data_IF_996061694588
#
_entry.id   IF_996061694588
#
_cell.length_a   1.000
_cell.length_b   1.000
_cell.length_c   1.000
_cell.angle_alpha   90.00
_cell.angle_beta   90.00
_cell.angle_gamma   90.00
#
_symmetry.space_group_name_H-M   'P 1'
#
loop_
_entity.id
_entity.type
_entity.pdbx_description
1 polymer ?
#
# COMPACT_ATOMS: atom_id res chain seq x y z
N UNK A 1 -24.15 -53.14 -40.03
CA UNK A 1 -23.07 -52.91 -39.19
C UNK A 1 -23.65 -52.45 -38.33
N UNK A 2 -24.39 -52.53 -37.02
CA UNK A 2 -25.59 -52.32 -36.16
C UNK A 2 -24.85 -52.28 -34.66
N UNK A 3 -24.39 -50.71 -34.66
CA UNK A 3 -23.97 -50.32 -33.20
C UNK A 3 -25.17 -50.45 -32.57
N UNK A 4 -24.94 -50.59 -31.07
CA UNK A 4 -26.01 -50.81 -29.88
C UNK A 4 -24.91 -49.84 -28.93
N UNK A 5 -25.78 -48.97 -28.23
CA UNK A 5 -25.04 -47.89 -26.92
C UNK A 5 -24.59 -48.53 -25.78
N UNK A 6 -23.96 -48.47 -24.92
CA UNK A 6 -23.49 -49.09 -23.52
C UNK A 6 -24.33 -47.98 -22.55
N UNK A 7 -24.88 -48.59 -22.03
CA UNK A 7 -25.79 -47.79 -20.84
C UNK A 7 -25.07 -47.82 -19.64
N UNK A 8 -23.88 -47.07 -19.28
CA UNK A 8 -23.19 -46.77 -18.19
C UNK A 8 -23.72 -46.58 -16.78
N UNK A 9 -24.43 -47.66 -15.92
CA UNK A 9 -25.12 -47.14 -14.95
C UNK A 9 -24.02 -46.81 -13.57
N UNK A 10 -24.40 -45.47 -13.34
CA UNK A 10 -23.88 -44.47 -12.70
C UNK A 10 -24.50 -44.61 -10.77
N UNK A 11 -24.37 -45.55 -9.78
CA UNK A 11 -24.86 -45.84 -8.94
C UNK A 11 -24.34 -44.72 -7.90
N UNK A 12 -24.80 -44.44 -7.07
CA UNK A 12 -24.62 -43.58 -6.05
C UNK A 12 -23.47 -43.80 -5.16
N UNK A 13 -22.38 -43.00 -5.35
CA UNK A 13 -21.27 -43.37 -4.16
C UNK A 13 -22.12 -43.11 -2.93
N UNK A 14 -21.37 -43.85 -1.55
CA UNK A 14 -21.78 -43.91 -0.25
C UNK A 14 -21.05 -42.63 0.60
N UNK A 15 -21.70 -41.57 1.08
CA UNK A 15 -21.04 -40.44 1.35
C UNK A 15 -20.57 -40.99 2.81
N UNK A 16 -19.11 -40.94 2.96
CA UNK A 16 -18.26 -41.23 3.94
C UNK A 16 -18.40 -40.10 4.92
N UNK A 17 -18.98 -39.80 6.24
CA UNK A 17 -18.62 -39.04 7.21
C UNK A 17 -17.10 -38.93 7.66
N UNK A 18 -16.27 -38.03 7.19
CA UNK A 18 -15.04 -37.54 7.82
C UNK A 18 -14.51 -36.92 8.49
N UNK A 19 -14.82 -37.88 10.15
CA UNK A 19 -15.24 -37.03 11.37
C UNK A 19 -13.45 -36.37 11.51
N UNK A 20 -13.31 -35.15 11.29
CA UNK A 20 -11.91 -34.35 11.27
C UNK A 20 -11.73 -33.85 12.29
N UNK A 21 -11.62 -34.24 14.00
CA UNK A 21 -11.33 -34.70 15.14
C UNK A 21 -9.80 -33.18 14.96
N UNK A 22 -10.80 -31.71 15.12
CA UNK A 22 -10.06 -30.49 15.42
C UNK A 22 -9.24 -30.86 16.85
N UNK A 23 -7.97 -31.57 17.35
CA UNK A 23 -7.31 -31.04 18.80
C UNK A 23 -7.27 -29.70 19.24
N UNK A 24 -7.85 -29.55 19.96
CA UNK A 24 -7.69 -28.04 20.79
C UNK A 24 -6.36 -28.04 21.19
N UNK A 25 -5.21 -27.42 20.60
CA UNK A 25 -3.69 -27.47 21.29
C UNK A 25 -4.16 -26.31 22.10
N UNK A 26 -4.04 -26.22 23.46
CA UNK A 26 -4.06 -25.28 24.58
C UNK A 26 -2.62 -24.92 24.44
N UNK A 27 -2.01 -24.09 24.18
CA UNK A 27 -0.89 -23.42 24.17
C UNK A 27 -0.84 -22.03 25.31
N UNK A 28 -1.27 -22.56 26.39
CA UNK A 28 -0.20 -21.80 27.56
C UNK A 28 1.46 -22.07 27.91
N UNK A 29 1.86 -20.73 27.47
CA UNK A 29 3.42 -20.37 28.28
C UNK A 29 3.58 -19.01 27.70
N UNK A 30 3.56 -18.15 28.41
CA UNK A 30 4.55 -17.76 29.65
C UNK A 30 5.80 -17.42 28.64
N UNK A 31 5.95 -16.23 28.91
CA UNK A 31 6.91 -15.03 28.43
C UNK A 31 7.03 -13.43 28.37
N UNK A 32 6.73 -13.24 29.39
CA UNK A 32 6.75 -11.50 30.00
C UNK A 32 8.24 -11.48 29.72
N UNK A 33 8.49 -10.65 28.35
CA UNK A 33 9.80 -9.80 28.00
C UNK A 33 9.22 -8.06 28.51
N UNK A 34 9.67 -7.80 29.56
CA UNK A 34 9.73 -6.41 30.01
C UNK A 34 11.28 -5.97 29.21
N UNK A 35 11.22 -5.30 27.87
CA UNK A 35 12.18 -4.73 27.51
C UNK A 35 11.91 -3.54 28.34
N UNK A 36 13.39 -3.34 29.36
CA UNK A 36 13.63 -1.93 29.69
C UNK A 36 13.98 -0.84 28.13
N UNK A 37 13.69 0.58 28.48
CA UNK A 37 13.35 1.29 27.64
C UNK A 37 14.59 1.96 28.49
N UNK A 38 16.24 2.03 28.27
CA UNK A 38 16.95 2.88 28.43
C UNK A 38 17.03 4.22 27.64
N UNK A 39 16.70 5.20 28.52
CA UNK A 39 16.88 6.35 27.98
C UNK A 39 18.01 6.68 28.19
N UNK A 40 18.57 6.95 26.99
CA UNK A 40 20.22 7.46 25.85
C UNK A 40 19.64 9.04 25.89
N UNK A 41 20.01 9.73 26.81
CA UNK A 41 20.10 11.37 26.65
C UNK A 41 21.32 11.65 25.60
N UNK A 42 20.22 11.67 24.14
CA UNK A 42 21.45 12.40 23.06
C UNK A 42 21.26 14.00 23.45
N UNK A 43 22.66 14.59 23.62
CA UNK A 43 23.05 15.50 23.73
C UNK A 43 23.17 15.95 22.13
N UNK A 44 21.91 16.87 21.70
CA UNK A 44 22.51 17.70 20.56
C UNK A 44 23.65 18.43 20.31
N UNK A 45 24.46 18.28 19.42
CA UNK A 45 25.57 19.15 18.74
C UNK A 45 24.80 20.69 18.38
N UNK A 46 25.36 21.52 19.22
CA UNK A 46 25.48 23.04 18.63
C UNK A 46 25.39 23.15 17.72
N UNK A 47 24.70 23.19 16.39
CA UNK A 47 25.09 23.71 15.46
C UNK A 47 24.70 25.16 15.07
N UNK A 48 26.19 25.64 14.86
CA UNK A 48 26.15 27.50 14.95
C UNK A 48 25.46 27.53 13.71
N UNK A 49 24.58 28.27 12.97
CA UNK A 49 24.34 28.73 11.94
C UNK A 49 25.46 29.98 11.50
N UNK A 50 26.69 29.56 10.18
CA UNK A 50 26.97 30.71 9.99
C UNK A 50 26.81 30.36 8.49
N UNK A 51 25.91 31.47 7.92
CA UNK A 51 25.15 31.88 6.69
C UNK A 51 26.45 32.34 5.59
N UNK A 52 27.07 31.26 4.91
CA UNK A 52 27.00 31.31 3.91
C UNK A 52 26.65 31.56 2.48
N UNK A 53 26.22 33.83 2.50
CA UNK A 53 26.12 33.96 1.20
C UNK A 53 26.38 34.02 -0.02
N UNK A 54 25.58 32.88 -0.65
CA UNK A 54 25.66 31.81 -1.47
C UNK A 54 25.51 32.86 -2.82
N UNK A 55 26.50 34.07 -3.25
CA UNK A 55 26.44 34.89 -4.75
C UNK A 55 25.95 33.87 -5.62
N UNK A 56 24.54 33.95 -6.35
CA UNK A 56 24.61 32.96 -7.98
C UNK A 56 25.39 33.51 -8.58
N UNK A 57 25.91 33.07 -9.56
CA UNK A 57 26.54 33.77 -10.98
C UNK A 57 25.43 34.08 -11.85
N UNK A 58 24.89 35.76 -11.85
CA UNK A 58 23.99 35.81 -12.97
C UNK A 58 24.49 36.18 -14.32
N UNK A 59 25.13 35.65 -14.72
CA UNK A 59 25.22 35.82 -16.73
C UNK A 59 25.43 34.99 -17.69
N UNK A 60 23.98 34.00 -17.60
CA UNK A 60 23.62 33.64 -18.90
C UNK A 60 23.96 34.54 -20.39
N UNK A 61 25.23 34.56 -20.80
CA UNK A 61 25.45 35.42 -21.74
C UNK A 61 24.88 33.80 -22.99
N UNK A 62 23.77 34.27 -23.74
CA UNK A 62 23.50 34.00 -25.47
C UNK A 62 24.40 33.77 -25.82
N UNK A 63 25.59 33.19 -25.99
CA UNK A 63 26.63 33.05 -26.91
C UNK A 63 25.71 32.05 -28.31
N UNK A 64 24.89 32.81 -29.41
CA UNK A 64 23.76 32.60 -30.94
C UNK A 64 24.88 32.41 -31.51
N UNK A 65 26.29 31.63 -31.45
CA UNK A 65 27.01 31.19 -32.47
C UNK A 65 26.67 30.10 -33.39
N UNK A 66 25.75 30.62 -34.55
CA UNK A 66 24.58 29.71 -35.36
C UNK A 66 26.20 29.01 -36.40
N UNK A 67 26.26 27.37 -36.42
CA UNK A 67 27.20 26.80 -36.62
C UNK A 67 26.44 26.20 -37.60
N UNK A 68 27.01 26.95 -38.98
CA UNK A 68 26.16 26.74 -40.38
C UNK A 68 26.78 25.33 -40.59
N UNK A 69 25.77 24.29 -40.49
CA UNK A 69 25.94 22.65 -40.74
C UNK A 69 26.10 22.23 -42.04
N UNK A 70 27.26 21.87 -42.51
CA UNK A 70 27.90 21.84 -44.27
C UNK A 70 26.64 20.60 -44.56
N UNK A 71 25.37 20.97 -45.77
CA UNK A 71 24.78 20.02 -46.02
C UNK A 71 25.89 18.61 -46.02
N UNK A 72 25.34 17.68 -45.48
CA UNK A 72 26.08 16.15 -45.27
C UNK A 72 25.78 15.67 -46.50
N UNK A 73 26.73 14.73 -47.58
CA UNK A 73 26.71 14.12 -48.78
C UNK A 73 25.48 13.27 -48.62
N UNK A 74 24.54 13.23 -49.85
CA UNK A 74 23.55 12.11 -49.72
C UNK A 74 24.47 10.66 -50.61
N UNK A 75 24.71 10.17 -49.74
CA UNK A 75 25.69 8.95 -50.39
C UNK A 75 25.14 7.86 -49.42
N UNK A 76 24.90 6.57 -49.89
CA UNK A 76 24.85 4.88 -49.74
C UNK A 76 23.44 5.04 -48.05
N UNK A 77 22.18 5.19 -48.86
CA UNK A 77 21.08 3.95 -48.56
C UNK A 77 22.17 2.75 -48.07
N UNK A 78 21.69 2.23 -46.69
CA UNK A 78 22.47 0.97 -46.00
C UNK A 78 21.16 -0.14 -46.53
N UNK A 79 20.78 -0.80 -47.16
CA UNK A 79 20.02 -1.50 -47.66
C UNK A 79 19.18 -2.00 -46.12
N UNK A 80 18.05 -1.27 -46.25
CA UNK A 80 17.13 -1.59 -45.12
C UNK A 80 16.98 -3.01 -45.24
N UNK A 81 17.98 -3.48 -44.74
CA UNK A 81 17.65 -4.76 -43.51
C UNK A 81 17.00 -4.19 -42.59
N UNK A 82 15.43 -4.27 -42.89
CA UNK A 82 14.39 -4.77 -41.44
C UNK A 82 15.03 -5.50 -40.79
N UNK A 83 15.75 -5.43 -39.71
CA UNK A 83 15.50 -5.84 -38.45
C UNK A 83 13.84 -5.80 -38.52
N UNK A 84 13.01 -6.40 -39.00
CA UNK A 84 12.15 -7.02 -37.96
C UNK A 84 12.51 -7.48 -36.77
N UNK A 85 13.51 -6.45 -35.98
CA UNK A 85 12.95 -7.59 -34.37
C UNK A 85 11.72 -7.99 -34.56
N UNK A 86 11.41 -9.44 -34.75
CA UNK A 86 10.28 -9.80 -34.38
C UNK A 86 10.29 -10.18 -33.12
N UNK A 87 9.57 -8.93 -32.47
CA UNK A 87 8.83 -8.82 -30.83
C UNK A 87 8.12 -10.22 -31.84
N UNK A 88 8.30 -11.18 -31.16
CA UNK A 88 7.52 -12.72 -30.76
C UNK A 88 5.93 -11.68 -30.04
N UNK A 89 4.91 -11.71 -31.34
CA UNK A 89 4.09 -11.32 -30.61
C UNK A 89 3.41 -12.23 -29.89
N UNK A 90 3.47 -11.92 -28.85
CA UNK A 90 2.85 -12.70 -27.74
C UNK A 90 1.01 -12.53 -27.37
N UNK A 91 0.71 -13.41 -28.02
CA UNK A 91 -0.72 -13.67 -28.06
C UNK A 91 -1.54 -13.66 -27.11
N UNK A 92 -2.44 -12.74 -26.52
CA UNK A 92 -3.48 -13.15 -25.57
C UNK A 92 -4.47 -14.72 -25.86
N UNK A 93 -4.04 -15.76 -24.45
CA UNK A 93 -4.38 -17.01 -24.80
C UNK A 93 -5.98 -16.63 -24.28
N UNK A 94 -6.27 -15.78 -22.84
CA UNK A 94 -7.06 -15.39 -22.64
C UNK A 94 -7.12 -13.99 -21.74
N UNK A 95 -8.64 -13.43 -22.00
CA UNK A 95 -8.94 -12.50 -21.41
C UNK A 95 -7.66 -11.93 -20.40
N UNK A 96 -6.42 -10.69 -20.38
CA UNK A 96 -5.86 -10.39 -19.67
C UNK A 96 -4.48 -11.16 -19.31
N UNK A 97 -4.40 -12.66 -19.88
CA UNK A 97 -2.93 -13.34 -19.71
C UNK A 97 -2.26 -13.76 -21.39
N UNK A 98 -1.06 -13.16 -21.23
CA UNK A 98 -0.61 -13.54 -22.08
C UNK A 98 0.16 -15.13 -22.83
N UNK A 99 0.55 -15.36 -23.77
CA UNK A 99 0.39 -17.06 -24.33
C UNK A 99 1.83 -17.68 -23.31
N UNK A 100 3.18 -16.60 -22.71
CA UNK A 100 3.80 -17.15 -21.76
C UNK A 100 3.49 -17.37 -20.43
N UNK A 101 2.33 -16.91 -20.47
CA UNK A 101 1.58 -17.28 -18.89
C UNK A 101 1.68 -15.80 -17.77
N UNK A 102 2.14 -14.64 -18.67
CA UNK A 102 2.42 -13.50 -17.89
C UNK A 102 0.74 -12.74 -17.92
N UNK A 103 0.60 -12.10 -16.76
CA UNK A 103 -0.88 -11.51 -16.19
C UNK A 103 -0.70 -10.05 -16.98
N UNK A 104 -1.99 -9.48 -17.35
CA UNK A 104 -2.09 -8.36 -17.77
C UNK A 104 -3.07 -7.45 -17.01
N UNK A 105 -3.00 -5.95 -16.67
CA UNK A 105 -4.07 -4.88 -16.17
C UNK A 105 -5.46 -5.55 -17.15
N UNK A 106 -5.26 -5.63 -17.85
CA UNK A 106 -6.50 -6.37 -18.76
C UNK A 106 -7.49 -7.33 -18.51
N UNK A 107 -6.99 -8.32 -17.29
CA UNK A 107 -7.52 -9.11 -16.57
C UNK A 107 -8.42 -8.87 -16.13
N UNK A 108 -9.75 -9.26 -16.08
CA UNK A 108 -11.01 -9.11 -15.19
C UNK A 108 -11.08 -9.46 -14.13
N UNK A 109 -9.87 -10.02 -13.26
CA UNK A 109 -10.18 -10.10 -12.07
C UNK A 109 -9.66 -8.42 -11.27
N UNK A 110 -8.96 -8.34 -12.19
CA UNK A 110 -8.37 -6.58 -11.98
C UNK A 110 -9.47 -6.15 -11.58
N UNK A 111 -10.31 -6.05 -12.24
CA UNK A 111 -11.00 -5.03 -11.91
C UNK A 111 -12.51 -5.10 -11.48
N UNK A 112 -12.47 -6.21 -11.17
CA UNK A 112 -13.64 -7.34 -9.77
C UNK A 112 -13.02 -6.77 -8.68
N UNK A 113 -11.47 -6.93 -8.65
CA UNK A 113 -11.52 -6.64 -7.19
C UNK A 113 -11.03 -5.08 -6.89
N UNK A 114 -10.47 -4.37 -7.84
CA UNK A 114 -10.82 -2.83 -7.68
C UNK A 114 -12.28 -2.43 -7.45
N UNK A 115 -13.49 -2.79 -7.87
CA UNK A 115 -14.28 -2.42 -7.62
C UNK A 115 -15.11 -3.12 -6.27
N UNK A 116 -14.68 -4.21 -5.92
CA UNK A 116 -14.77 -4.72 -4.53
C UNK A 116 -14.14 -4.03 -3.50
N UNK A 117 -12.81 -3.70 -3.64
CA UNK A 117 -12.14 -2.73 -2.64
C UNK A 117 -12.72 -1.43 -2.33
N UNK A 118 -13.23 -1.07 -3.34
CA UNK A 118 -13.35 0.21 -3.37
C UNK A 118 -15.07 0.47 -2.39
N UNK A 119 -16.06 -0.64 -2.57
CA UNK A 119 -16.85 -0.73 -1.67
C UNK A 119 -16.29 -1.10 -0.21
N UNK A 120 -15.39 -1.89 -0.14
CA UNK A 120 -14.70 -2.25 1.40
C UNK A 120 -14.40 -0.92 1.52
N UNK A 121 -13.33 -0.53 1.23
CA UNK A 121 -12.84 1.13 1.52
C UNK A 121 -13.83 1.84 1.84
N UNK A 122 -14.81 2.19 1.45
CA UNK A 122 -15.94 3.33 1.73
C UNK A 122 -16.65 2.68 2.85
N UNK A 123 -16.97 1.40 3.50
CA UNK A 123 -17.68 0.74 4.51
C UNK A 123 -16.69 0.90 5.36
N UNK A 124 -15.38 0.86 5.63
CA UNK A 124 -14.25 1.00 6.57
C UNK A 124 -14.41 1.88 6.69
N UNK A 125 -14.44 3.43 6.19
CA UNK A 125 -13.79 4.87 6.30
C UNK A 125 -14.64 5.70 6.27
N UNK A 126 -16.09 5.23 5.46
CA UNK A 126 -16.99 6.57 5.79
C UNK A 126 -17.22 7.68 4.84
N UNK A 127 -16.77 8.59 5.30
CA UNK A 127 -16.26 9.83 4.27
C UNK A 127 -15.39 9.75 3.55
N UNK A 128 -14.75 10.50 1.96
CA UNK A 128 -14.10 10.74 1.54
C UNK A 128 -12.53 10.70 2.25
N UNK A 129 -11.65 9.78 2.21
CA UNK A 129 -10.48 9.64 2.86
C UNK A 129 -9.68 11.52 3.14
N UNK A 130 -8.91 11.95 3.69
CA UNK A 130 -8.03 12.41 4.33
C UNK A 130 -6.76 12.03 3.82
N UNK A 131 -5.93 11.84 2.52
CA UNK A 131 -4.59 11.01 2.63
C UNK A 131 -3.38 11.22 3.35
N UNK A 132 -4.00 12.30 4.13
CA UNK A 132 -2.65 12.93 5.40
C UNK A 132 -3.64 12.11 6.97
N UNK A 133 -4.64 10.94 6.95
CA UNK A 133 -4.81 10.60 8.02
C UNK A 133 -4.51 8.94 8.19
N UNK A 134 -4.08 8.90 9.35
CA UNK A 134 -3.98 7.33 9.74
C UNK A 134 -5.31 6.30 9.38
N UNK A 135 -4.77 5.76 8.62
CA UNK A 135 -6.21 4.67 7.99
C UNK A 135 -6.86 3.79 8.98
N UNK A 136 -7.93 3.12 9.46
CA UNK A 136 -8.32 2.79 10.27
C UNK A 136 -7.63 1.01 9.82
N UNK A 137 -7.84 0.29 10.85
CA UNK A 137 -6.98 -1.19 10.59
C UNK A 137 -7.55 -1.78 10.15
N UNK A 138 -8.67 -1.80 9.96
CA UNK A 138 -9.99 -2.50 8.49
C UNK A 138 -9.20 -2.26 7.44
N UNK A 139 -9.42 -0.44 7.04
CA UNK A 139 -8.95 -0.48 5.90
C UNK A 139 -7.32 -0.92 5.47
N UNK A 140 -6.36 -1.01 6.14
CA UNK A 140 -4.84 -1.31 5.93
C UNK A 140 -5.16 -2.79 6.03
N UNK A 141 -5.85 -3.37 6.02
CA UNK A 141 -6.09 -5.21 5.85
C UNK A 141 -6.94 -4.94 4.51
N UNK A 142 -7.23 -4.32 3.97
CA UNK A 142 -7.68 -4.39 2.59
C UNK A 142 -6.66 -4.89 1.12
N UNK A 143 -5.75 -4.24 1.63
CA UNK A 143 -4.42 -4.46 0.79
C UNK A 143 -3.80 -5.71 0.93
N UNK A 144 -4.25 -6.87 1.67
CA UNK A 144 -3.50 -8.30 1.95
C UNK A 144 -4.17 -8.97 1.04
N UNK A 145 -2.94 -10.04 0.87
CA UNK A 145 -2.97 -11.48 0.02
C UNK A 145 -4.22 -11.94 -0.16
N UNK A 146 -4.54 -12.51 0.94
CA UNK A 146 -5.44 -13.29 1.47
C UNK A 146 -6.53 -12.61 1.76
N UNK A 147 -7.04 -11.37 1.51
CA UNK A 147 -8.28 -10.82 1.27
C UNK A 147 -8.52 -10.43 -0.18
N UNK A 148 -7.68 -10.82 -0.92
CA UNK A 148 -8.21 -10.77 -2.75
C UNK A 148 -9.53 -11.76 -3.00
N UNK A 149 -9.43 -12.86 -2.89
CA UNK A 149 -10.78 -14.04 -2.40
C UNK A 149 -11.84 -13.62 -2.46
N UNK A 150 -11.60 -12.96 -0.89
CA UNK A 150 -12.74 -12.59 -0.19
C UNK A 150 -13.79 -11.46 -1.22
N UNK A 151 -13.16 -10.47 -1.86
CA UNK A 151 -13.19 -9.48 -2.69
C UNK A 151 -13.80 -9.55 -3.83
N UNK A 152 -13.29 -10.47 -4.81
CA UNK A 152 -13.62 -10.66 -5.70
C UNK A 152 -14.86 -11.23 -6.02
N UNK A 153 -15.03 -12.62 -4.74
CA UNK A 153 -16.61 -13.11 -4.90
C UNK A 153 -16.92 -13.63 -5.88
N UNK A 154 -16.20 -14.83 -6.31
CA UNK A 154 -16.56 -15.07 -7.86
C UNK A 154 -17.05 -16.71 -7.62
N UNK A 155 -16.31 -16.83 -6.46
CA UNK A 155 -17.06 -18.58 -6.04
C UNK A 155 -16.03 -19.25 -6.46
N UNK A 156 -15.01 -19.00 -6.92
CA UNK A 156 -13.34 -19.70 -7.09
C UNK A 156 -12.74 -19.17 -6.65
N UNK A 157 -11.67 -19.97 -5.71
CA UNK A 157 -10.49 -19.99 -4.74
C UNK A 157 -9.46 -19.61 -6.31
N UNK A 158 -8.83 -18.39 -5.87
CA UNK A 158 -7.44 -18.25 -6.86
C UNK A 158 -6.31 -18.32 -5.76
N UNK A 159 -4.84 -19.20 -6.58
CA UNK A 159 -4.00 -19.28 -5.95
C UNK A 159 -3.42 -18.31 -5.52
N UNK A 160 -2.29 -18.51 -4.27
CA UNK A 160 -1.65 -17.53 -3.36
C UNK A 160 -1.20 -16.58 -4.80
N UNK A 161 -0.18 -16.63 -5.58
CA UNK A 161 0.47 -16.18 -6.45
C UNK A 161 -0.33 -15.60 -7.30
N UNK A 162 -1.71 -16.04 -8.01
CA UNK A 162 -2.65 -15.81 -9.00
C UNK A 162 -3.10 -14.13 -7.85
N UNK A 163 -3.81 -14.28 -6.64
CA UNK A 163 -3.89 -13.37 -5.91
C UNK A 163 -3.26 -12.47 -5.57
N UNK A 164 -1.75 -12.40 -5.61
CA UNK A 164 -0.49 -11.28 -5.55
C UNK A 164 -0.43 -10.59 -7.21
N UNK A 165 -0.68 -11.29 -8.08
CA UNK A 165 -1.03 -10.26 -9.27
C UNK A 165 -1.45 -9.83 -9.47
N UNK A 166 -3.16 -9.82 -8.99
CA UNK A 166 -4.10 -9.44 -9.10
C UNK A 166 -4.47 -7.97 -8.48
N UNK A 167 -3.59 -8.23 -7.06
CA UNK A 167 -3.38 -7.45 -6.36
C UNK A 167 -2.44 -6.49 -6.68
N UNK A 168 -1.18 -6.76 -6.95
CA UNK A 168 -0.19 -5.41 -7.94
C UNK A 168 -0.85 -5.33 -9.54
N UNK A 169 -1.40 -5.97 -9.89
CA UNK A 169 -2.20 -5.38 -10.88
C UNK A 169 -2.78 -4.35 -11.13
N UNK A 170 -3.82 -4.73 -10.05
CA UNK A 170 -4.71 -3.22 -9.21
C UNK A 170 -4.13 -2.06 -8.69
N UNK A 171 -3.05 -2.38 -8.21
CA UNK A 171 -2.33 -1.23 -7.72
C UNK A 171 -1.33 -0.43 -8.91
N UNK A 172 -0.93 -0.96 -9.80
CA UNK A 172 -0.08 -0.87 -10.84
C UNK A 172 -1.28 0.34 -11.87
N UNK A 173 -2.24 -0.38 -11.41
CA UNK A 173 -3.57 0.44 -12.49
C UNK A 173 -4.20 1.59 -11.76
N UNK A 174 -4.04 1.35 -10.21
CA UNK A 174 -4.67 2.56 -9.75
C UNK A 174 -3.75 3.45 -9.07
N UNK A 175 -2.07 3.80 -9.72
CA UNK A 175 -1.17 4.30 -9.25
C UNK A 175 -1.25 5.59 -10.34
N UNK A 176 -1.64 5.85 -11.06
CA UNK A 176 -1.85 6.94 -11.92
C UNK A 176 -3.26 7.78 -11.41
N UNK A 177 -4.15 7.32 -10.69
CA UNK A 177 -5.54 7.42 -9.96
C UNK A 177 -5.89 8.09 -8.62
N UNK A 178 -5.00 8.90 -8.21
CA UNK A 178 -4.78 9.45 -6.38
C UNK A 178 -6.54 9.87 -6.48
N UNK A 179 -7.54 9.72 -7.43
CA UNK A 179 -8.80 10.32 -6.72
C UNK A 179 -9.56 9.34 -6.53
N UNK A 180 -9.15 8.01 -7.15
CA UNK A 180 -9.74 6.93 -7.27
C UNK A 180 -9.90 6.26 -5.64
N UNK A 181 -11.24 5.85 -5.14
CA UNK A 181 -11.41 5.78 -4.02
C UNK A 181 -10.40 4.30 -3.25
N UNK A 182 -10.59 3.13 -3.74
CA UNK A 182 -9.44 2.11 -3.83
C UNK A 182 -8.04 2.43 -3.88
N UNK A 183 -7.21 3.56 -4.57
CA UNK A 183 -6.44 4.24 -4.57
C UNK A 183 -5.61 4.30 -3.08
N UNK A 184 -6.25 5.00 -2.08
CA UNK A 184 -5.82 4.83 -0.87
C UNK A 184 -5.31 3.78 -0.14
N UNK A 185 -6.76 2.76 -0.39
CA UNK A 185 -6.70 1.02 0.09
C UNK A 185 -5.35 0.55 -0.10
N UNK A 186 -4.91 0.80 -1.32
CA UNK A 186 -3.17 0.35 -1.82
C UNK A 186 -1.77 1.30 -1.62
N UNK A 187 -2.09 2.44 -1.82
CA UNK A 187 -1.37 3.46 -1.93
C UNK A 187 -1.57 4.58 -0.94
N UNK A 188 -1.99 4.23 0.32
CA UNK A 188 -2.44 5.42 1.41
C UNK A 188 -0.94 4.60 2.52
N UNK A 189 -0.73 5.43 3.62
CA UNK A 189 -0.03 5.50 4.46
C UNK A 189 -0.74 4.49 5.88
N UNK A 190 0.15 3.40 6.18
CA UNK A 190 1.61 2.58 5.68
C UNK A 190 1.81 1.16 4.80
N UNK A 191 0.76 1.53 3.95
CA UNK A 191 0.49 0.22 2.85
C UNK A 191 1.27 0.29 1.95
N UNK A 192 1.39 1.53 1.15
CA UNK A 192 2.76 1.84 0.25
C UNK A 192 3.62 1.09 0.03
N UNK A 193 4.49 1.10 1.00
CA UNK A 193 5.62 0.67 1.04
C UNK A 193 5.38 -1.29 0.73
N UNK A 194 4.60 -1.55 1.82
CA UNK A 194 3.71 -2.91 1.20
C UNK A 194 3.58 -3.49 -0.03
N UNK A 195 2.72 -2.47 -0.88
CA UNK A 195 2.08 -2.08 -2.33
C UNK A 195 3.67 -2.73 -2.97
N UNK A 196 4.73 -1.85 -2.33
CA UNK A 196 5.51 -1.51 -3.65
C UNK A 196 6.56 -2.94 -3.81
N UNK A 197 7.27 -3.41 -2.46
CA UNK A 197 7.41 -4.53 -1.87
C UNK A 197 6.80 -5.89 -2.85
N UNK A 198 5.54 -5.87 -2.73
CA UNK A 198 5.12 -6.89 -3.67
C UNK A 198 4.79 -6.38 -5.13
N UNK A 199 4.72 -5.46 -5.95
CA UNK A 199 5.24 -5.19 -7.38
C UNK A 199 6.74 -5.53 -7.80
N UNK A 200 7.48 -5.51 -6.64
CA UNK A 200 8.95 -5.46 -6.79
C UNK A 200 9.32 -6.73 -7.00
N UNK A 201 8.54 -7.76 -6.04
CA UNK A 201 8.63 -9.21 -6.02
C UNK A 201 8.26 -9.71 -7.25
N UNK A 202 6.79 -9.42 -7.85
CA UNK A 202 6.89 -9.65 -9.23
C UNK A 202 7.03 -9.54 -10.15
N UNK A 203 7.82 -8.44 -10.39
CA UNK A 203 8.29 -7.69 -11.85
C UNK A 203 10.05 -8.21 -11.95
N UNK A 204 10.57 -9.06 -10.19
CA UNK A 204 12.14 -9.24 -10.63
C UNK A 204 12.14 -10.70 -11.37
N UNK A 205 11.52 -11.19 -11.16
CA UNK A 205 11.86 -12.47 -12.15
C UNK A 205 12.07 -12.51 -13.46
N UNK A 206 12.73 -13.54 -13.93
CA UNK A 206 12.69 -13.86 -15.57
C UNK A 206 12.54 -15.14 -16.04
N UNK A 207 11.36 -14.80 -16.82
CA UNK A 207 10.30 -14.28 -17.32
C UNK A 207 9.17 -13.41 -16.56
N UNK A 208 9.04 -12.16 -16.34
CA UNK A 208 8.11 -11.30 -15.46
C UNK A 208 7.12 -12.17 -15.66
N UNK A 209 6.30 -12.06 -14.19
CA UNK A 209 5.10 -12.81 -13.93
C UNK A 209 3.64 -11.79 -14.03
N UNK A 210 4.10 -10.58 -14.47
CA UNK A 210 2.79 -9.47 -14.76
C UNK A 210 3.46 -8.47 -16.23
N UNK A 211 2.79 -7.90 -16.50
CA UNK A 211 3.33 -6.90 -17.36
C UNK A 211 2.58 -5.80 -17.18
N UNK A 212 3.52 -4.79 -16.36
CA UNK A 212 3.32 -3.60 -15.80
C UNK A 212 2.34 -2.40 -16.84
N UNK A 213 1.56 -2.12 -16.78
CA UNK A 213 0.78 -0.98 -17.46
C UNK A 213 1.45 0.31 -18.08
N UNK A 214 2.84 0.47 -17.11
CA UNK A 214 3.55 1.62 -17.17
C UNK A 214 5.04 0.66 -17.02
N UNK A 215 6.17 1.95 -17.04
CA UNK A 215 7.31 1.58 -17.07
C UNK A 215 8.23 1.65 -15.67
N UNK A 216 8.58 0.63 -15.09
CA UNK A 216 8.60 0.61 -13.09
C UNK A 216 10.16 1.16 -13.19
N UNK A 217 10.39 2.39 -12.44
CA UNK A 217 11.84 3.19 -12.45
C UNK A 217 12.49 2.21 -11.29
N UNK A 218 11.67 1.48 -10.70
CA UNK A 218 12.49 1.01 -9.16
C UNK A 218 11.62 1.10 -8.04
N UNK A 219 11.80 1.06 -6.88
CA UNK A 219 11.42 1.25 -6.07
C UNK A 219 10.97 2.73 -5.48
N UNK A 220 11.93 3.14 -5.02
CA UNK A 220 12.49 4.46 -4.88
C UNK A 220 12.12 5.60 -5.67
N UNK A 221 11.99 5.61 -6.80
CA UNK A 221 11.37 5.86 -7.80
C UNK A 221 10.11 6.33 -7.69
N UNK A 222 9.48 5.10 -7.75
CA UNK A 222 7.98 4.84 -7.54
C UNK A 222 7.30 5.57 -6.84
N UNK A 223 8.07 5.48 -5.32
CA UNK A 223 7.32 6.21 -3.93
C UNK A 223 7.14 7.85 -4.36
N UNK A 224 8.47 8.43 -4.59
CA UNK A 224 8.70 9.44 -4.62
C UNK A 224 7.65 10.26 -5.28
N UNK A 225 7.21 9.58 -6.79
CA UNK A 225 6.16 10.14 -7.82
C UNK A 225 5.20 10.42 -7.06
N UNK A 226 4.92 8.81 -6.75
CA UNK A 226 3.89 8.74 -5.57
C UNK A 226 3.21 9.77 -4.70
N UNK A 227 4.40 9.65 -3.45
CA UNK A 227 3.97 10.99 -2.68
C UNK A 227 3.95 12.35 -3.31
N UNK A 228 4.65 12.88 -4.76
CA UNK A 228 4.41 14.28 -5.18
C UNK A 228 3.19 14.01 -5.75
N UNK A 229 2.81 13.48 -6.57
CA UNK A 229 1.11 13.43 -7.03
C UNK A 229 0.28 12.88 -5.99
N UNK A 230 -0.11 12.57 -4.80
CA UNK A 230 -0.63 12.39 -3.94
C UNK A 230 -0.62 13.84 -3.08
N UNK A 231 0.11 14.54 -3.06
CA UNK A 231 0.57 16.21 -2.08
C UNK A 231 -0.24 17.01 -2.86
N UNK A 232 -0.33 16.88 -4.27
CA UNK A 232 -1.12 17.77 -5.42
C UNK A 232 -2.64 17.77 -5.25
N UNK A 233 -2.68 16.21 -5.20
CA UNK A 233 -4.29 15.34 -5.46
C UNK A 233 -4.84 16.18 -3.92
N UNK A 234 -4.14 16.03 -2.75
CA UNK A 234 -4.74 16.07 -1.19
C UNK A 234 -3.89 17.19 -0.59
N UNK A 235 -4.21 18.70 -1.05
CA UNK A 235 -3.09 19.35 -0.40
C UNK A 235 -3.52 19.56 1.13
N UNK A 236 -2.18 19.69 1.81
CA UNK A 236 -2.53 19.53 3.36
C UNK A 236 -3.33 20.91 3.15
N UNK A 237 -4.42 20.70 3.90
CA UNK A 237 -5.23 20.85 4.57
C UNK A 237 -4.87 21.93 5.45
N UNK A 238 -4.09 23.48 5.59
CA UNK A 238 -3.05 23.94 6.48
C UNK A 238 -4.39 24.17 7.65
N UNK A 239 -3.93 23.50 8.84
CA UNK A 239 -5.17 23.67 9.59
C UNK A 239 -5.09 24.97 10.09
N UNK A 240 -5.86 25.74 9.28
CA UNK A 240 -5.95 27.43 9.55
C UNK A 240 -6.66 27.49 10.78
N UNK A 241 -5.70 27.60 11.86
CA UNK A 241 -5.71 27.48 12.88
C UNK A 241 -7.09 28.42 13.23
N UNK A 242 -7.85 28.03 13.68
CA UNK A 242 -9.26 28.80 14.62
C UNK A 242 -8.27 29.45 15.65
N UNK A 243 -7.19 29.90 15.23
CA UNK A 243 -7.38 31.46 16.10
C UNK A 243 -8.96 31.90 16.78
N UNK A 244 -9.22 31.07 17.47
CA UNK A 244 -10.89 31.71 18.26
C UNK A 244 -9.88 32.80 18.84
N UNK A 245 -10.87 33.68 18.45
CA UNK A 245 -10.31 35.41 18.83
C UNK A 245 -10.48 35.15 20.28
N UNK A 246 -9.14 35.12 20.61
CA UNK A 246 -8.58 36.05 21.94
C UNK A 246 -8.02 37.04 21.42
N UNK A 247 -8.90 38.25 20.81
CA UNK A 247 -8.89 39.43 21.41
C UNK A 247 -8.61 39.24 22.74
N UNK A 248 -7.98 40.49 23.46
CA UNK A 248 -7.77 40.54 24.89
C UNK A 248 -6.64 39.63 25.60
N UNK A 249 -5.42 40.47 25.75
CA UNK A 249 -4.92 41.79 25.80
C UNK A 249 -3.49 41.25 25.93
N UNK A 250 -2.73 43.10 25.41
CA UNK A 250 -1.70 43.64 25.14
C UNK A 250 -1.26 43.99 26.78
N UNK A 251 -1.13 42.82 27.66
CA UNK A 251 -0.60 42.91 29.11
C UNK A 251 0.65 43.60 28.73
N UNK A 252 1.41 45.24 28.73
CA UNK A 252 2.81 45.70 29.04
C UNK A 252 3.14 44.93 30.35
N UNK A 253 4.20 44.01 30.29
CA UNK A 253 4.94 44.12 31.67
C UNK A 253 5.94 44.39 31.75
N UNK A 254 6.87 45.07 31.78
CA UNK A 254 8.04 45.56 31.88
C UNK A 254 8.81 44.84 32.86
N UNK A 255 9.81 44.68 33.66
CA UNK A 255 10.72 44.13 34.76
C UNK A 255 10.91 42.90 34.85
N UNK A 256 12.00 41.87 34.87
CA UNK A 256 12.99 42.10 35.44
C UNK A 256 12.95 40.93 36.79
N UNK A 257 14.41 41.23 36.75
CA UNK A 257 15.06 39.88 38.29
C UNK A 257 14.90 38.37 38.35
N UNK A 258 16.40 37.96 37.98
CA UNK A 258 17.05 36.43 38.69
C UNK A 258 16.23 35.99 40.49
N UNK A 259 16.21 34.90 40.34
CA UNK A 259 16.72 34.32 41.82
C UNK A 259 16.46 32.90 41.29
N UNK A 260 17.77 32.15 41.33
CA UNK A 260 18.23 31.06 41.92
C UNK A 260 17.24 30.94 42.78
N UNK A 261 17.34 29.78 43.40
CA UNK A 261 17.21 28.53 44.73
C UNK A 261 17.44 27.00 44.46
N UNK A 262 18.36 26.90 44.95
CA UNK A 262 18.37 25.41 45.11
C UNK A 262 17.32 24.75 46.22
N UNK A 263 16.80 23.41 46.07
CA UNK A 263 17.31 22.45 47.23
C UNK A 263 15.49 21.77 46.87
N UNK A 264 16.28 20.66 46.48
CA UNK A 264 15.79 19.61 47.39
C UNK A 264 13.89 19.07 46.62
N UNK A 265 13.99 17.80 46.15
CA UNK A 265 13.09 17.09 46.08
C UNK A 265 12.54 16.24 47.27
N UNK A 266 11.16 15.98 47.76
CA UNK A 266 10.79 14.65 48.49
C UNK A 266 9.86 13.51 47.74
N UNK A 267 10.70 12.32 47.23
CA UNK A 267 9.94 10.91 47.43
C UNK A 267 8.89 11.06 46.44
N UNK A 268 8.24 10.09 45.49
CA UNK A 268 6.94 10.01 44.68
C UNK A 268 6.84 8.58 45.61
N UNK A 269 5.56 8.92 45.83
CA UNK A 269 4.30 7.13 46.16
C UNK A 269 4.14 7.08 44.65
N UNK A 270 4.39 5.93 44.44
CA UNK A 270 3.51 5.16 43.78
C UNK A 270 1.73 5.39 43.83
N UNK A 271 1.03 5.85 43.09
CA UNK A 271 -0.27 5.61 42.35
C UNK A 271 -0.84 4.55 41.83
N UNK A 272 -1.78 3.45 42.74
CA UNK A 272 -1.89 2.20 42.15
C UNK A 272 -3.15 2.61 40.92
N UNK A 273 -2.72 2.42 39.68
CA UNK A 273 -3.94 2.44 38.32
C UNK A 273 -4.66 0.77 38.25
N UNK A 274 -6.04 0.74 38.73
CA UNK A 274 -6.43 -0.47 38.75
C UNK A 274 -7.15 -0.15 37.11
N UNK A 275 -6.81 -1.45 36.22
CA UNK A 275 -8.08 -1.39 34.78
C UNK A 275 -9.16 -2.51 35.51
N UNK A 276 -10.27 -1.61 35.19
CA UNK A 276 -12.05 -2.26 35.18
C UNK A 276 -11.79 -3.17 33.82
N UNK A 277 -11.86 -4.17 34.82
CA UNK A 277 -12.31 -5.27 33.20
C UNK A 277 -13.77 -5.70 33.17
N UNK A 278 -14.33 -5.06 31.92
CA UNK A 278 -15.71 -5.34 31.80
C UNK A 278 -15.71 -6.54 31.30
N UNK A 279 -16.12 -7.79 31.46
CA UNK A 279 -16.09 -9.01 30.93
C UNK A 279 -17.66 -9.29 30.87
N UNK A 280 -18.19 -9.15 29.29
CA UNK A 280 -19.13 -9.10 28.57
C UNK A 280 -19.65 -10.78 28.52
N UNK A 281 -20.26 -11.26 29.62
CA UNK A 281 -20.82 -12.75 29.62
C UNK A 281 -21.83 -12.68 28.78
N UNK A 282 -21.53 -13.35 27.71
CA UNK A 282 -22.61 -13.71 26.70
C UNK A 282 -23.00 -15.36 26.78
N UNK A 283 -24.22 -15.52 27.35
CA UNK A 283 -25.02 -16.63 27.65
C UNK A 283 -25.61 -17.36 25.95
N UNK A 284 -24.42 -18.31 26.17
CA UNK A 284 -25.32 -19.24 25.03
C UNK A 284 -26.35 -19.97 25.00
N UNK A 285 -27.71 -20.23 24.81
CA UNK A 285 -28.88 -20.55 24.85
C UNK A 285 -28.81 -21.94 24.13
N UNK A 286 -28.61 -23.40 24.66
CA UNK A 286 -28.39 -24.60 24.28
C UNK A 286 -30.06 -25.21 24.15
N UNK A 287 -30.62 -24.70 23.20
CA UNK A 287 -31.72 -25.54 22.85
C UNK A 287 -31.69 -27.16 22.43
N UNK A 288 -32.36 -27.74 23.13
CA UNK A 288 -32.38 -29.24 22.76
C UNK A 288 -33.15 -29.84 21.77
N UNK A 289 -32.74 -30.45 20.68
CA UNK A 289 -33.29 -32.00 20.17
C UNK A 289 -33.36 -32.69 20.95
N UNK A 290 -34.68 -32.97 21.45
CA UNK A 290 -35.02 -34.61 21.59
C UNK A 290 -35.28 -35.42 20.39
N UNK A 291 -35.48 -36.48 20.57
CA UNK A 291 -35.42 -38.11 19.73
C UNK A 291 -36.53 -38.08 19.00
#
# INVERSE_FOLDING_TARGET
MSFTPYEGTTGPRPIIPILVHVARKDRTERGESTIREDDTEDEEPGFSAEDPTFQYPTSYVRNTLFRVIPARPSSLRPSSSTREHAQRRVSEISPGVLSDGTFTVCHPHVDRYIDGLTRAYRKANGAPPNYWHVQSLSARRLGEVSRVNALLDIGTELDETECECVLALAALKLYTQPTHPAHLALWGRPMDQRTIDLVCKLLSPRPQVIDPPMYWMGERVMLWHLHQHQNWDFPRQSRTSESSGKKNACGKRKGTTKAVRDDVQPEIAPRDFSPREHAVVVRLAKAGMQP
#
